data_IF_499880636781
#
_entry.id   IF_499880636781
#
_cell.length_a   1.000
_cell.length_b   1.000
_cell.length_c   1.000
_cell.angle_alpha   90.00
_cell.angle_beta   90.00
_cell.angle_gamma   90.00
#
_symmetry.space_group_name_H-M   'P 1'
#
loop_
_entity.id
_entity.type
_entity.pdbx_description
1 polymer ?
#
# COMPACT_ATOMS: atom_id res chain seq x y z
N UNK A 1 35.67 39.24 -27.76
CA UNK A 1 36.07 38.66 -26.56
C UNK A 1 34.52 39.00 -25.68
N UNK A 2 33.96 38.06 -25.78
CA UNK A 2 32.60 37.70 -24.82
C UNK A 2 32.47 36.58 -24.48
N UNK A 3 32.66 36.16 -23.22
CA UNK A 3 32.65 35.17 -22.57
C UNK A 3 31.06 35.21 -21.94
N UNK A 4 30.54 34.09 -22.67
CA UNK A 4 29.03 33.33 -21.69
C UNK A 4 29.41 32.58 -21.03
N UNK A 5 29.05 32.59 -19.72
CA UNK A 5 28.95 31.65 -19.02
C UNK A 5 28.20 30.99 -19.02
N UNK A 6 28.44 29.77 -19.92
CA UNK A 6 27.90 28.75 -19.61
C UNK A 6 27.81 27.73 -18.20
N UNK A 7 26.18 27.80 -18.02
CA UNK A 7 25.60 27.59 -16.44
C UNK A 7 25.47 25.68 -16.75
N UNK A 8 26.54 25.53 -16.59
CA UNK A 8 26.45 23.86 -16.15
C UNK A 8 25.94 22.96 -14.97
N UNK A 9 24.29 23.26 -15.32
CA UNK A 9 23.81 23.17 -14.62
C UNK A 9 22.96 21.80 -14.35
N UNK A 10 23.35 20.58 -14.11
CA UNK A 10 23.01 19.71 -13.39
C UNK A 10 22.76 18.33 -14.10
N UNK A 11 24.10 17.13 -14.00
CA UNK A 11 23.29 16.28 -14.22
C UNK A 11 22.11 15.70 -13.45
N UNK A 12 21.01 15.19 -13.85
CA UNK A 12 20.04 15.02 -12.73
C UNK A 12 20.43 13.42 -12.31
N UNK A 13 21.61 13.49 -11.01
CA UNK A 13 21.72 12.29 -10.57
C UNK A 13 20.81 11.67 -10.41
N UNK A 14 20.39 10.49 -10.99
CA UNK A 14 19.27 9.47 -11.00
C UNK A 14 19.35 9.18 -9.78
N UNK A 15 19.15 9.25 -9.00
CA UNK A 15 18.90 8.90 -7.39
C UNK A 15 18.01 7.89 -7.76
N UNK A 16 19.39 6.65 -7.66
CA UNK A 16 18.71 5.41 -7.54
C UNK A 16 18.53 4.87 -5.93
N UNK A 17 17.40 5.86 -5.81
CA UNK A 17 16.62 5.73 -4.48
C UNK A 17 16.09 4.19 -4.38
N UNK A 18 16.47 3.36 -4.33
CA UNK A 18 16.51 2.13 -3.91
C UNK A 18 15.65 2.46 -2.28
N UNK A 19 14.58 2.71 -2.56
CA UNK A 19 13.33 3.08 -1.51
C UNK A 19 13.43 2.07 -0.21
N UNK A 20 14.10 2.50 0.75
CA UNK A 20 14.08 1.65 1.76
C UNK A 20 12.89 1.41 2.13
N UNK A 21 12.32 -0.17 2.57
CA UNK A 21 10.90 -0.39 2.92
C UNK A 21 10.40 0.40 4.16
N UNK A 22 9.43 1.18 4.48
CA UNK A 22 8.88 1.79 5.07
C UNK A 22 8.45 0.67 6.45
N UNK A 23 9.21 0.39 7.11
CA UNK A 23 9.73 -0.55 8.42
C UNK A 23 8.37 0.00 8.96
N UNK A 24 7.42 1.19 9.11
CA UNK A 24 6.22 1.47 9.66
C UNK A 24 5.50 1.46 8.78
N UNK A 25 4.77 1.50 8.14
CA UNK A 25 3.84 1.10 6.93
C UNK A 25 3.95 -0.44 7.05
N UNK A 26 5.09 -1.50 6.93
CA UNK A 26 5.17 -3.09 6.87
C UNK A 26 5.08 -3.20 8.61
N UNK A 27 5.29 -2.86 9.36
CA UNK A 27 4.90 -3.65 10.88
C UNK A 27 3.14 -3.09 11.03
N UNK A 28 2.83 -1.89 10.58
CA UNK A 28 1.19 -1.72 10.73
C UNK A 28 0.45 -2.58 9.98
N UNK A 29 1.13 -2.73 8.52
CA UNK A 29 0.17 -4.10 7.90
C UNK A 29 0.24 -5.38 8.48
N UNK A 30 1.52 -6.11 8.85
CA UNK A 30 1.41 -7.09 9.94
C UNK A 30 0.87 -7.05 11.16
N UNK A 31 0.62 -5.89 11.84
CA UNK A 31 -0.39 -6.07 13.25
C UNK A 31 -1.44 -5.72 12.45
N UNK A 32 -2.16 -5.14 11.35
CA UNK A 32 -3.76 -5.62 10.84
C UNK A 32 -3.77 -6.49 10.83
N UNK A 33 -2.85 -7.21 10.11
CA UNK A 33 -3.34 -8.55 9.35
C UNK A 33 -3.29 -9.49 10.82
N UNK A 34 -2.58 -9.41 11.51
CA UNK A 34 -2.77 -10.73 13.20
C UNK A 34 -4.17 -9.97 13.61
N UNK A 35 -3.82 -9.04 13.79
CA UNK A 35 -5.90 -8.85 14.16
C UNK A 35 -6.65 -9.38 13.43
N UNK A 36 -6.71 -9.10 12.22
CA UNK A 36 -8.28 -9.74 10.76
C UNK A 36 -7.74 -11.40 11.73
N UNK A 37 -6.99 -11.68 11.99
CA UNK A 37 -6.74 -13.69 11.87
C UNK A 37 -7.39 -14.18 13.15
N UNK A 38 -7.35 -13.39 14.27
CA UNK A 38 -7.23 -13.05 16.01
C UNK A 38 -8.83 -13.00 15.90
N UNK A 39 -9.65 -11.83 15.31
CA UNK A 39 -10.71 -11.79 14.83
C UNK A 39 -11.46 -13.17 14.46
N UNK A 40 -11.00 -13.28 13.30
CA UNK A 40 -11.47 -14.65 12.95
C UNK A 40 -11.93 -15.70 13.47
N UNK A 41 -10.23 -15.98 14.11
CA UNK A 41 -10.42 -17.04 15.44
C UNK A 41 -11.17 -17.08 16.54
N UNK A 42 -11.50 -16.07 16.67
CA UNK A 42 -12.44 -15.81 17.93
C UNK A 42 -13.91 -15.44 17.36
N UNK A 43 -14.30 -15.99 16.12
CA UNK A 43 -15.57 -15.83 15.71
C UNK A 43 -16.13 -14.21 15.87
N UNK A 44 -15.60 -13.31 15.97
CA UNK A 44 -16.14 -12.17 15.85
C UNK A 44 -17.02 -11.67 14.32
N UNK A 45 -16.43 -11.94 13.32
CA UNK A 45 -16.79 -12.23 12.08
C UNK A 45 -15.80 -13.55 11.00
N UNK A 46 -16.62 -13.69 10.43
CA UNK A 46 -16.45 -14.75 8.93
C UNK A 46 -15.11 -14.21 8.20
N UNK A 47 -14.50 -15.25 7.61
CA UNK A 47 -13.42 -14.88 6.62
C UNK A 47 -13.68 -14.18 5.62
N UNK A 48 -15.42 -14.57 4.91
CA UNK A 48 -16.24 -13.75 4.10
C UNK A 48 -16.30 -12.53 4.47
N UNK A 49 -16.66 -11.95 5.85
CA UNK A 49 -16.84 -10.55 5.68
C UNK A 49 -15.56 -10.33 6.32
N UNK A 50 -14.47 -10.85 6.32
CA UNK A 50 -12.90 -9.86 6.59
C UNK A 50 -12.88 -9.90 4.79
N UNK A 51 -12.95 -10.70 4.10
CA UNK A 51 -12.69 -10.48 2.56
C UNK A 51 -13.54 -9.04 1.73
N UNK A 52 -14.37 -8.91 2.47
CA UNK A 52 -15.30 -8.09 2.06
C UNK A 52 -15.37 -6.84 2.72
N UNK A 53 -14.52 -6.60 3.91
CA UNK A 53 -13.79 -5.33 4.08
C UNK A 53 -13.09 -4.71 3.61
N UNK A 54 -12.05 -5.37 3.26
CA UNK A 54 -10.80 -5.20 2.89
C UNK A 54 -11.19 -4.65 0.92
N UNK A 55 -12.46 -5.62 0.74
CA UNK A 55 -12.25 -5.03 -0.84
C UNK A 55 -13.64 -3.79 -1.04
N UNK A 56 -14.12 -3.68 0.62
CA UNK A 56 -14.48 -2.15 0.96
C UNK A 56 -13.43 -0.74 1.02
N UNK A 57 -12.60 -1.79 2.06
CA UNK A 57 -11.38 -0.44 2.00
C UNK A 57 -10.51 0.16 0.38
N UNK A 58 -10.21 -1.21 -0.31
CA UNK A 58 -10.17 -0.91 -1.64
C UNK A 58 -10.52 -0.09 -2.55
N UNK A 59 -12.03 -0.03 -2.29
CA UNK A 59 -13.17 0.95 -3.29
C UNK A 59 -12.92 2.33 -2.72
N UNK A 60 -12.87 2.26 -0.90
CA UNK A 60 -12.85 3.86 -0.59
C UNK A 60 -11.14 4.42 -0.70
N UNK A 61 -10.60 3.45 -0.61
CA UNK A 61 -9.16 3.83 -0.90
C UNK A 61 -8.80 4.74 -2.75
N UNK A 62 -9.18 3.92 -3.68
CA UNK A 62 -9.27 4.05 -4.99
C UNK A 62 -10.55 5.81 -5.24
N UNK A 63 -11.52 5.73 -4.16
CA UNK A 63 -12.25 6.81 -4.30
C UNK A 63 -12.13 8.39 -3.85
N UNK A 64 -11.13 8.10 -2.46
CA UNK A 64 -10.71 8.98 -1.33
C UNK A 64 -9.41 9.54 -2.59
N UNK A 65 -8.15 8.87 -3.26
CA UNK A 65 -7.15 9.17 -3.62
C UNK A 65 -7.23 10.68 -4.47
N UNK A 66 -7.98 11.11 -4.89
CA UNK A 66 -8.13 12.07 -6.12
C UNK A 66 -8.17 13.23 -4.94
N UNK A 67 -8.86 13.14 -3.49
CA UNK A 67 -9.37 13.91 -2.24
C UNK A 67 -8.10 14.26 -1.71
N UNK A 68 -7.52 12.99 -1.23
CA UNK A 68 -6.35 13.24 -0.50
C UNK A 68 -4.93 13.62 -0.97
N UNK A 69 -4.85 13.96 -2.47
CA UNK A 69 -3.72 14.18 -2.74
C UNK A 69 -3.00 13.00 -3.68
N UNK A 70 -3.29 11.80 -3.23
CA UNK A 70 -2.26 11.13 -3.45
C UNK A 70 -1.70 10.68 -4.55
N UNK A 71 -0.73 11.31 -4.79
CA UNK A 71 0.16 10.29 -6.37
C UNK A 71 -0.06 9.15 -6.57
N UNK A 72 -0.15 9.00 -8.30
CA UNK A 72 -0.69 7.80 -8.60
C UNK A 72 -0.11 6.26 -7.88
N UNK A 73 1.14 6.77 -7.75
CA UNK A 73 2.00 5.48 -7.30
C UNK A 73 1.87 5.14 -5.72
N UNK A 74 1.78 6.03 -4.85
CA UNK A 74 1.36 6.20 -3.54
C UNK A 74 0.04 5.28 -3.92
N UNK A 75 -1.19 5.82 -4.43
CA UNK A 75 -2.58 5.22 -4.75
C UNK A 75 -2.46 3.15 -5.28
N UNK A 76 -1.28 3.09 -6.05
CA UNK A 76 -1.01 2.09 -6.60
C UNK A 76 -0.51 1.13 -5.51
N UNK A 77 0.50 1.70 -4.75
CA UNK A 77 1.14 0.93 -3.41
C UNK A 77 -0.13 1.08 -2.85
N UNK A 78 -0.42 1.67 -2.46
CA UNK A 78 -1.81 1.06 -1.12
C UNK A 78 -2.93 0.68 -1.51
N UNK A 79 -3.27 0.14 -3.06
CA UNK A 79 -4.49 -0.45 -3.21
C UNK A 79 -3.42 -2.32 -3.40
N UNK A 80 -2.16 -2.36 -4.16
CA UNK A 80 -1.06 -3.32 -3.77
C UNK A 80 -0.93 -4.21 -2.59
N UNK A 81 -0.79 -3.32 -1.65
CA UNK A 81 -0.78 -3.99 -0.12
C UNK A 81 -2.07 -4.32 0.29
N UNK A 82 -3.39 -3.69 0.23
CA UNK A 82 -4.65 -4.19 0.18
C UNK A 82 -4.88 -5.69 -0.24
N UNK A 83 -4.76 -5.48 -1.44
CA UNK A 83 -4.91 -6.75 -2.66
C UNK A 83 -4.12 -7.73 -2.22
N UNK A 84 -3.01 -7.42 -1.53
CA UNK A 84 -2.07 -8.80 -0.47
C UNK A 84 -3.27 -9.25 0.34
N UNK A 85 -3.65 -8.80 1.34
CA UNK A 85 -4.60 -8.72 2.31
C UNK A 85 -5.26 -9.59 2.00
N UNK A 86 -6.01 -9.13 0.81
CA UNK A 86 -7.83 -9.89 0.30
C UNK A 86 -7.29 -11.33 -0.04
N UNK A 87 -6.16 -11.18 -0.82
CA UNK A 87 -5.53 -12.50 -1.43
C UNK A 87 -4.83 -13.71 -0.50
N UNK A 88 -4.73 -13.26 0.48
CA UNK A 88 -4.04 -13.66 1.69
C UNK A 88 -5.57 -14.73 2.27
N UNK A 89 -6.17 -13.77 2.47
CA UNK A 89 -7.80 -13.93 3.57
C UNK A 89 -8.39 -15.32 2.74
N UNK A 90 -7.87 -14.79 1.21
CA UNK A 90 -9.02 -15.70 0.41
C UNK A 90 -7.97 -17.32 0.04
N UNK A 91 -7.07 -17.24 0.57
CA UNK A 91 -6.29 -18.16 1.12
C UNK A 91 -6.57 -19.60 1.81
N UNK A 92 -6.84 -18.52 2.77
CA UNK A 92 -7.22 -19.29 4.13
C UNK A 92 -8.27 -19.68 3.96
N UNK A 93 -9.71 -19.19 3.31
CA UNK A 93 -10.61 -19.72 3.21
C UNK A 93 -10.75 -20.85 2.59
N UNK A 94 -9.71 -21.17 1.28
CA UNK A 94 -9.39 -22.63 0.56
C UNK A 94 -9.35 -23.80 1.57
N UNK A 95 -8.37 -23.23 2.48
CA UNK A 95 -7.44 -24.19 3.59
C UNK A 95 -8.39 -24.69 4.86
N UNK A 96 -9.51 -23.48 5.20
CA UNK A 96 -10.71 -24.55 5.86
C UNK A 96 -11.66 -25.22 5.14
#
# INVERSE_FOLDING_TARGET
MTDAFSNDNGTPRAANDAREPDAYGQAALFLVESVLHGLIERSVFSIEEAIQLVDIAVEVKSDLAGDLGDSPETLAKSLALLSSISSSLRNDLKTR
#
